data_IF_992199146702
#
_entry.id   IF_992199146702
#
_cell.length_a   1.000
_cell.length_b   1.000
_cell.length_c   1.000
_cell.angle_alpha   90.00
_cell.angle_beta   90.00
_cell.angle_gamma   90.00
#
_symmetry.space_group_name_H-M   'P 1'
#
loop_
_entity.id
_entity.type
_entity.pdbx_description
1 polymer ?
#
# COMPACT_ATOMS: atom_id res chain seq x y z
N UNK A 1 -6.59 -1.91 7.60
CA UNK A 1 -7.81 -1.68 6.78
C UNK A 1 -7.47 -1.07 5.43
N UNK A 2 -8.41 -1.15 4.49
CA UNK A 2 -8.21 -0.60 3.16
C UNK A 2 -8.18 0.92 3.23
N UNK A 3 -7.01 1.47 3.54
CA UNK A 3 -6.85 2.92 3.66
C UNK A 3 -6.72 3.62 2.31
N UNK A 4 -6.46 4.93 2.37
CA UNK A 4 -6.30 5.76 1.17
C UNK A 4 -5.48 5.05 0.09
N UNK A 5 -6.13 4.74 -1.03
CA UNK A 5 -5.45 4.04 -2.13
C UNK A 5 -5.30 4.92 -3.37
N UNK A 6 -4.25 4.64 -4.16
CA UNK A 6 -4.00 5.39 -5.38
C UNK A 6 -5.11 5.16 -6.43
N UNK A 7 -6.00 4.16 -6.22
CA UNK A 7 -7.07 3.88 -7.17
C UNK A 7 -7.74 5.14 -7.74
N UNK A 8 -7.06 5.77 -8.68
CA UNK A 8 -7.59 6.97 -9.34
C UNK A 8 -6.86 7.19 -10.67
N UNK A 9 -6.69 8.45 -11.07
CA UNK A 9 -6.02 8.74 -12.34
C UNK A 9 -4.53 8.38 -12.29
N UNK A 10 -3.70 9.15 -11.55
CA UNK A 10 -2.26 8.87 -11.46
C UNK A 10 -1.96 7.68 -10.56
N UNK A 11 -2.32 6.48 -11.01
CA UNK A 11 -2.06 5.26 -10.26
C UNK A 11 -0.63 5.20 -9.76
N UNK A 12 -0.33 4.22 -8.90
CA UNK A 12 1.00 4.06 -8.31
C UNK A 12 2.11 4.62 -9.19
N UNK A 13 2.04 5.91 -9.40
CA UNK A 13 3.04 6.61 -10.19
C UNK A 13 4.11 7.13 -9.25
N UNK A 14 4.47 6.29 -8.29
CA UNK A 14 5.44 6.64 -7.27
C UNK A 14 6.35 5.45 -6.96
N UNK A 15 7.61 5.56 -7.34
CA UNK A 15 8.57 4.49 -7.09
C UNK A 15 9.45 4.81 -5.90
N UNK A 16 10.03 6.02 -5.91
CA UNK A 16 10.93 6.52 -4.86
C UNK A 16 10.76 5.77 -3.54
N UNK A 17 10.95 4.46 -3.60
CA UNK A 17 10.82 3.62 -2.42
C UNK A 17 11.88 3.95 -1.38
N UNK A 18 11.65 5.02 -0.65
CA UNK A 18 12.56 5.46 0.39
C UNK A 18 11.96 6.58 1.22
N UNK A 19 10.82 6.30 1.84
CA UNK A 19 10.17 7.30 2.66
C UNK A 19 9.04 6.74 3.51
N UNK A 20 7.94 6.37 2.86
CA UNK A 20 6.78 5.83 3.56
C UNK A 20 7.16 4.65 4.44
N UNK A 21 6.16 4.13 5.15
CA UNK A 21 6.34 3.00 6.05
C UNK A 21 5.00 2.49 6.52
N UNK A 22 4.23 1.95 5.57
CA UNK A 22 2.90 1.44 5.86
C UNK A 22 2.94 0.05 6.49
N UNK A 23 1.79 -0.37 6.97
CA UNK A 23 1.65 -1.69 7.58
C UNK A 23 0.56 -2.49 6.86
N UNK A 24 0.94 -3.18 5.79
CA UNK A 24 -0.03 -3.93 5.01
C UNK A 24 -0.02 -5.42 5.32
N UNK A 25 -1.22 -6.00 5.32
CA UNK A 25 -1.42 -7.41 5.58
C UNK A 25 -2.43 -7.98 4.60
N UNK A 26 -2.27 -9.26 4.28
CA UNK A 26 -3.17 -9.93 3.35
C UNK A 26 -3.38 -11.39 3.75
N UNK A 27 -4.36 -11.62 4.61
CA UNK A 27 -4.68 -12.96 5.07
C UNK A 27 -3.62 -13.52 5.98
N UNK A 28 -2.40 -13.60 5.47
CA UNK A 28 -1.28 -14.11 6.22
C UNK A 28 0.03 -13.54 5.70
N UNK A 29 -0.05 -12.36 5.07
CA UNK A 29 1.13 -11.71 4.53
C UNK A 29 1.23 -10.28 5.03
N UNK A 30 1.76 -10.13 6.24
CA UNK A 30 1.90 -8.81 6.84
C UNK A 30 3.32 -8.27 6.64
N UNK A 31 3.44 -7.16 5.91
CA UNK A 31 4.74 -6.56 5.66
C UNK A 31 4.58 -5.07 5.37
N UNK A 32 5.63 -4.30 5.62
CA UNK A 32 5.61 -2.87 5.39
C UNK A 32 5.82 -2.55 3.92
N UNK A 33 5.29 -1.40 3.49
CA UNK A 33 5.43 -0.98 2.09
C UNK A 33 5.72 0.51 1.99
N UNK A 34 6.76 0.85 1.24
CA UNK A 34 7.12 2.25 1.04
C UNK A 34 6.23 2.85 -0.03
N UNK A 35 6.24 2.23 -1.21
CA UNK A 35 5.42 2.69 -2.32
C UNK A 35 3.99 2.19 -2.13
N UNK A 36 3.35 2.68 -1.07
CA UNK A 36 1.98 2.30 -0.74
C UNK A 36 1.11 2.34 -1.98
N UNK A 37 1.44 3.22 -2.91
CA UNK A 37 0.68 3.33 -4.14
C UNK A 37 0.92 2.12 -5.02
N UNK A 38 2.17 1.70 -5.14
CA UNK A 38 2.51 0.52 -5.92
C UNK A 38 1.67 -0.66 -5.47
N UNK A 39 1.28 -0.61 -4.20
CA UNK A 39 0.46 -1.64 -3.58
C UNK A 39 -0.97 -1.50 -4.04
N UNK A 40 -1.46 -0.28 -3.97
CA UNK A 40 -2.82 0.02 -4.36
C UNK A 40 -3.05 -0.22 -5.84
N UNK A 41 -1.99 -0.06 -6.62
CA UNK A 41 -2.09 -0.25 -8.05
C UNK A 41 -1.83 -1.70 -8.43
N UNK A 42 -0.93 -2.34 -7.69
CA UNK A 42 -0.56 -3.74 -7.98
C UNK A 42 -0.98 -4.74 -6.91
N UNK A 43 -2.03 -4.43 -6.14
CA UNK A 43 -2.51 -5.36 -5.11
C UNK A 43 -3.47 -6.39 -5.71
N UNK A 44 -3.78 -7.45 -4.95
CA UNK A 44 -4.69 -8.51 -5.42
C UNK A 44 -6.13 -8.02 -5.50
N UNK A 45 -6.73 -7.76 -4.34
CA UNK A 45 -8.09 -7.27 -4.29
C UNK A 45 -8.25 -6.15 -3.27
N UNK A 46 -7.16 -5.40 -3.08
CA UNK A 46 -7.19 -4.30 -2.13
C UNK A 46 -6.38 -4.60 -0.89
N UNK A 47 -5.06 -4.49 -1.00
CA UNK A 47 -4.18 -4.76 0.13
C UNK A 47 -4.63 -3.98 1.37
N UNK A 48 -4.50 -4.59 2.53
CA UNK A 48 -4.90 -3.96 3.78
C UNK A 48 -3.72 -3.34 4.49
N UNK A 49 -3.53 -2.04 4.30
CA UNK A 49 -2.43 -1.35 4.94
C UNK A 49 -2.92 -0.32 5.92
N UNK A 50 -2.03 0.03 6.83
CA UNK A 50 -2.31 1.04 7.84
C UNK A 50 -1.10 1.93 7.98
N UNK A 51 -1.18 3.10 7.37
CA UNK A 51 -0.08 4.05 7.39
C UNK A 51 0.40 4.33 8.81
N UNK A 52 1.70 4.20 8.98
CA UNK A 52 2.31 4.46 10.28
C UNK A 52 3.36 3.42 10.64
N UNK A 53 4.37 3.81 11.45
CA UNK A 53 5.43 2.89 11.88
C UNK A 53 4.92 1.84 12.86
N UNK A 54 4.16 0.89 12.34
CA UNK A 54 3.60 -0.18 13.16
C UNK A 54 4.19 -1.54 12.81
N UNK A 55 4.86 -1.61 11.66
CA UNK A 55 5.47 -2.85 11.22
C UNK A 55 6.90 -2.62 10.75
#
# INVERSE_FOLDING_TARGET
AHMDCTEFNPLCRCNKMLGDLICAVIGDAKEEHRNMCALCCEHPGGFEYSNGPCE
#
